data_IF_248188354288
#
_entry.id   IF_248188354288
#
_cell.length_a   1.000
_cell.length_b   1.000
_cell.length_c   1.000
_cell.angle_alpha   90.00
_cell.angle_beta   90.00
_cell.angle_gamma   90.00
#
_symmetry.space_group_name_H-M   'P 1'
#
loop_
_entity.id
_entity.type
_entity.pdbx_description
1 polymer ?
#
# COMPACT_ATOMS: atom_id res chain seq x y z
N UNK A 1 9.77 1.21 -18.64
CA UNK A 1 9.10 1.47 -17.40
C UNK A 1 9.11 3.10 -16.83
N UNK A 2 7.96 3.50 -17.14
CA UNK A 2 7.73 5.28 -17.01
C UNK A 2 8.31 5.82 -15.30
N UNK A 3 9.13 6.29 -14.99
CA UNK A 3 9.36 6.58 -13.60
C UNK A 3 8.05 7.86 -13.57
N UNK A 4 7.03 7.49 -12.64
CA UNK A 4 5.99 8.08 -11.89
C UNK A 4 6.25 8.85 -10.33
N UNK A 5 6.42 10.06 -10.51
CA UNK A 5 6.77 10.79 -9.44
C UNK A 5 5.77 10.74 -8.12
N UNK A 6 6.52 10.80 -6.95
CA UNK A 6 5.37 10.42 -5.76
C UNK A 6 4.24 11.31 -5.59
N UNK A 7 3.75 12.29 -6.14
CA UNK A 7 2.60 12.72 -6.61
C UNK A 7 1.67 12.27 -6.95
N UNK A 8 1.96 12.15 -8.48
CA UNK A 8 1.08 11.36 -9.68
C UNK A 8 1.04 10.01 -9.21
N UNK A 9 2.17 9.34 -8.86
CA UNK A 9 1.73 8.08 -8.03
C UNK A 9 0.50 7.53 -7.03
N UNK A 10 0.69 8.78 -6.14
CA UNK A 10 -0.45 9.07 -5.30
C UNK A 10 -1.53 9.39 -5.59
N UNK A 11 -2.16 10.32 -6.56
CA UNK A 11 -3.50 10.44 -7.17
C UNK A 11 -3.86 9.46 -7.76
N UNK A 12 -3.10 8.83 -8.84
CA UNK A 12 -3.41 7.53 -9.22
C UNK A 12 -4.43 6.56 -8.50
N UNK A 13 -3.31 5.71 -7.51
CA UNK A 13 -3.54 5.08 -6.43
C UNK A 13 -5.23 5.44 -5.69
N UNK A 14 -5.17 7.07 -5.16
CA UNK A 14 -6.21 7.12 -4.79
C UNK A 14 -7.75 7.48 -5.31
N UNK A 15 -7.28 7.95 -6.87
CA UNK A 15 -8.31 8.39 -7.41
C UNK A 15 -8.80 7.06 -8.77
N UNK A 16 -7.82 6.45 -8.95
CA UNK A 16 -8.12 5.86 -9.98
C UNK A 16 -8.11 4.09 -9.54
N UNK A 17 -6.84 3.54 -9.08
CA UNK A 17 -6.58 2.48 -8.19
C UNK A 17 -7.77 2.12 -7.16
N UNK A 18 -8.24 3.24 -6.61
CA UNK A 18 -9.07 3.18 -5.20
C UNK A 18 -7.97 2.35 -3.79
N UNK A 19 -7.32 2.58 -3.97
CA UNK A 19 -6.32 1.76 -3.01
C UNK A 19 -6.30 0.30 -3.25
N UNK A 20 -6.47 -0.38 -4.23
CA UNK A 20 -6.96 -1.70 -4.29
C UNK A 20 -5.46 -2.33 -3.45
N UNK A 21 -4.31 -1.87 -3.05
CA UNK A 21 -3.34 -2.82 -2.60
C UNK A 21 -3.71 -2.43 -0.77
N UNK A 22 -4.66 -1.71 -0.66
CA UNK A 22 -5.01 -1.49 0.92
C UNK A 22 -6.04 -1.87 0.86
N UNK A 23 -6.69 -3.02 0.35
CA UNK A 23 -7.98 -3.07 1.05
C UNK A 23 -8.34 -4.73 0.71
N UNK A 24 -9.03 -5.43 0.95
CA UNK A 24 -9.72 -6.51 1.56
C UNK A 24 -9.24 -7.26 2.25
N UNK A 25 -8.92 -8.90 1.88
CA UNK A 25 -8.14 -9.72 3.21
C UNK A 25 -6.95 -9.97 2.93
N UNK A 26 -5.91 -9.08 2.89
CA UNK A 26 -4.40 -8.65 2.26
C UNK A 26 -4.09 -8.61 3.76
N UNK A 27 -2.74 -9.35 3.48
CA UNK A 27 -1.56 -9.24 4.78
C UNK A 27 -0.38 -8.52 4.32
N UNK A 28 -0.50 -7.62 5.28
CA UNK A 28 1.08 -6.53 5.16
C UNK A 28 2.13 -7.24 5.61
N UNK A 29 3.34 -7.90 5.33
CA UNK A 29 4.16 -8.21 5.84
C UNK A 29 5.29 -7.17 6.23
N UNK A 30 5.63 -6.70 7.18
CA UNK A 30 6.68 -5.59 7.73
C UNK A 30 7.97 -5.93 8.27
N UNK A 31 9.16 -5.78 7.49
CA UNK A 31 10.59 -5.54 8.32
C UNK A 31 10.63 -5.09 9.69
N UNK A 32 11.42 -6.13 10.59
CA UNK A 32 11.38 -5.28 12.13
C UNK A 32 11.70 -3.20 12.21
N UNK A 33 12.45 -3.08 11.18
CA UNK A 33 12.35 -1.56 11.46
C UNK A 33 10.76 -0.85 10.93
N UNK A 34 10.56 -1.74 9.79
CA UNK A 34 9.15 -1.06 9.74
C UNK A 34 7.77 -0.90 10.43
N UNK A 35 8.24 -2.17 11.39
CA UNK A 35 7.17 -2.35 12.68
C UNK A 35 7.29 -1.36 13.02
N UNK A 36 8.69 -0.68 13.71
CA UNK A 36 8.36 0.93 14.39
C UNK A 36 8.26 1.93 14.07
N UNK A 37 8.36 1.57 12.61
CA UNK A 37 8.19 3.21 12.12
C UNK A 37 6.84 3.56 12.06
N UNK A 38 5.99 2.19 11.43
CA UNK A 38 4.32 1.86 11.05
C UNK A 38 3.54 2.32 12.56
N UNK A 39 4.09 1.66 13.19
CA UNK A 39 3.68 2.12 14.66
C UNK A 39 3.76 3.42 15.24
N UNK A 40 4.64 4.07 14.80
CA UNK A 40 5.27 5.59 15.63
C UNK A 40 4.30 6.74 14.21
N UNK A 41 4.46 6.21 13.28
CA UNK A 41 3.19 7.00 12.23
C UNK A 41 1.73 6.62 12.81
N UNK A 42 1.36 5.76 12.65
CA UNK A 42 -0.02 5.36 13.57
C UNK A 42 -0.54 6.75 14.30
N UNK A 43 0.45 6.18 15.68
CA UNK A 43 0.54 7.25 16.73
C UNK A 43 -0.02 8.62 16.53
N UNK A 44 0.78 8.64 15.33
CA UNK A 44 1.34 9.88 14.94
C UNK A 44 0.11 11.03 14.56
N UNK A 45 -0.63 10.00 13.44
CA UNK A 45 -2.34 10.19 13.21
C UNK A 45 -3.06 10.06 14.02
N UNK A 46 -2.87 9.77 15.01
CA UNK A 46 -4.15 9.08 16.15
C UNK A 46 -4.90 7.82 16.08
N UNK A 47 -4.20 7.60 14.99
CA UNK A 47 -4.58 5.85 14.95
C UNK A 47 -4.34 5.04 15.90
N UNK A 48 -5.64 4.18 16.70
CA UNK A 48 -5.00 3.74 17.84
C UNK A 48 -4.44 2.49 17.82
N UNK A 49 -3.62 1.85 19.01
CA UNK A 49 -2.69 0.79 18.47
C UNK A 49 -2.74 -0.05 17.39
N UNK A 50 -1.62 0.26 16.21
CA UNK A 50 -1.86 -0.99 15.53
C UNK A 50 -1.51 -2.70 15.79
N UNK A 51 -2.22 -3.39 15.32
CA UNK A 51 -2.24 -4.97 15.92
C UNK A 51 -1.41 -5.39 15.19
N UNK A 52 0.04 -5.64 14.99
CA UNK A 52 0.91 -6.12 14.24
C UNK A 52 0.97 -7.09 15.03
N UNK A 53 0.73 -8.63 14.58
CA UNK A 53 1.47 -9.95 14.86
C UNK A 53 3.18 -9.65 14.79
N UNK A 54 3.78 -10.16 15.76
CA UNK A 54 5.43 -10.18 15.66
C UNK A 54 5.42 -11.65 15.11
N UNK A 55 6.65 -11.61 14.57
CA UNK A 55 7.41 -12.56 13.41
C UNK A 55 8.39 -12.92 14.04
N UNK A 56 9.09 -14.65 14.02
CA UNK A 56 10.09 -14.95 14.95
C UNK A 56 11.63 -13.52 14.32
N UNK A 57 11.49 -13.70 12.82
CA UNK A 57 12.31 -12.57 13.02
C UNK A 57 12.44 -11.06 13.60
N UNK A 58 11.51 -10.97 14.45
CA UNK A 58 11.25 -9.88 14.76
C UNK A 58 10.54 -8.47 14.25
N UNK A 59 10.03 -9.16 12.20
CA UNK A 59 9.54 -8.52 11.65
C UNK A 59 7.51 -8.18 12.52
N UNK A 60 6.78 -7.97 11.65
CA UNK A 60 5.54 -7.46 11.80
C UNK A 60 4.37 -8.53 10.55
N UNK A 61 3.54 -8.63 11.05
CA UNK A 61 2.23 -9.00 10.21
C UNK A 61 0.97 -8.89 10.42
N UNK A 62 0.79 -7.80 9.82
CA UNK A 62 -0.67 -7.03 10.10
C UNK A 62 -2.02 -7.26 8.77
N UNK A 63 -3.14 -7.72 9.35
CA UNK A 63 -3.85 -8.05 8.66
C UNK A 63 -5.14 -7.10 8.53
N UNK A 64 -5.70 -7.10 7.23
CA UNK A 64 -6.03 -6.19 6.87
C UNK A 64 -8.05 -6.52 7.66
N UNK A 65 -8.11 -7.49 7.79
CA UNK A 65 -9.22 -8.38 8.45
C UNK A 65 -9.64 -7.82 9.83
N UNK A 66 -8.42 -7.62 10.40
CA UNK A 66 -8.23 -6.92 11.65
C UNK A 66 -8.76 -5.90 12.59
N UNK A 67 -8.63 -4.98 11.22
CA UNK A 67 -9.72 -3.69 11.28
C UNK A 67 -10.83 -3.17 10.14
N UNK A 68 -11.67 -2.15 10.90
CA UNK A 68 -13.08 -1.80 10.22
C UNK A 68 -13.02 -1.61 8.59
N UNK A 69 -13.74 -2.24 7.76
CA UNK A 69 -13.69 -2.48 5.99
C UNK A 69 -12.55 -2.89 5.65
N UNK A 70 -12.15 -4.20 6.16
CA UNK A 70 -10.97 -4.67 5.33
C UNK A 70 -9.80 -4.20 4.87
N UNK A 71 -9.27 -3.37 5.66
CA UNK A 71 -8.13 -2.38 4.91
C UNK A 71 -7.33 -2.21 5.65
N UNK A 72 -6.31 -1.16 5.27
CA UNK A 72 -4.80 -0.93 6.22
C UNK A 72 -5.17 0.36 6.81
N UNK A 73 -4.77 0.14 8.05
CA UNK A 73 -5.37 0.89 8.80
C UNK A 73 -4.71 2.57 8.76
N UNK A 74 -3.72 2.53 7.61
CA UNK A 74 -3.29 3.89 7.62
C UNK A 74 -3.86 4.78 5.89
N UNK A 75 -5.25 3.81 5.44
CA UNK A 75 -5.90 4.06 4.71
C UNK A 75 -7.12 4.86 5.23
N UNK A 76 -7.44 6.47 4.83
CA UNK A 76 -7.96 6.83 4.72
C UNK A 76 -9.49 6.87 4.02
N UNK A 77 -10.35 6.46 4.88
CA UNK A 77 -11.62 5.77 4.33
C UNK A 77 -12.27 6.50 3.37
N UNK A 78 -12.54 7.67 3.62
CA UNK A 78 -13.46 8.80 2.73
C UNK A 78 -12.84 8.80 1.80
N UNK A 79 -11.49 9.38 1.67
CA UNK A 79 -10.81 9.63 0.68
C UNK A 79 -9.76 8.43 -0.01
N UNK A 80 -9.82 7.39 0.22
CA UNK A 80 -8.82 6.20 -0.33
C UNK A 80 -7.29 7.04 -0.01
N UNK A 81 -6.80 7.69 0.51
CA UNK A 81 -5.57 8.39 0.92
C UNK A 81 -4.97 7.50 1.66
N UNK A 82 -3.88 6.86 1.34
CA UNK A 82 -2.93 5.98 2.38
C UNK A 82 -1.92 7.95 3.33
N UNK A 83 -2.40 7.82 4.36
CA UNK A 83 -1.86 8.69 4.83
C UNK A 83 -0.50 8.81 5.15
N UNK A 84 0.87 7.83 4.52
CA UNK A 84 1.99 7.52 5.42
C UNK A 84 2.32 7.39 3.36
N UNK A 85 2.01 7.87 2.70
CA UNK A 85 1.89 7.74 1.46
C UNK A 85 3.62 7.46 0.60
N UNK A 86 4.34 8.67 1.32
CA UNK A 86 6.05 8.88 1.41
C UNK A 86 6.88 7.96 1.93
N UNK A 87 6.18 7.30 3.25
CA UNK A 87 6.61 6.89 3.75
C UNK A 87 6.28 5.12 4.21
N UNK A 88 5.68 4.69 2.86
CA UNK A 88 5.23 3.15 3.02
C UNK A 88 6.14 2.42 3.00
N UNK A 89 5.85 1.47 3.53
CA UNK A 89 6.57 -0.36 4.12
C UNK A 89 6.89 -0.62 2.41
N UNK A 90 8.37 -0.88 2.42
CA UNK A 90 8.60 -1.24 0.96
C UNK A 90 8.05 -2.58 0.36
N UNK A 91 7.28 -3.68 1.05
CA UNK A 91 6.00 -4.21 0.30
C UNK A 91 5.09 -3.23 -0.25
N UNK A 92 4.91 -2.05 0.22
CA UNK A 92 3.64 -1.22 -0.39
C UNK A 92 4.70 0.02 -1.58
N UNK A 93 5.66 0.07 -1.40
CA UNK A 93 6.33 0.58 -2.50
C UNK A 93 6.29 -0.44 -3.74
N UNK A 94 6.87 -1.62 -3.34
CA UNK A 94 6.87 -2.65 -4.57
C UNK A 94 5.70 -3.11 -5.39
N UNK A 95 4.29 -2.36 -4.58
CA UNK A 95 2.86 -2.38 -5.68
C UNK A 95 3.18 -1.72 -6.55
N UNK A 96 2.58 -2.10 -7.60
CA UNK A 96 1.97 -3.33 -8.26
C UNK A 96 3.26 -3.69 -8.43
N UNK A 97 3.32 -5.21 -8.04
CA UNK A 97 4.10 -6.80 -8.49
C UNK A 97 3.67 -7.30 -9.72
N UNK A 98 2.79 -7.02 -9.87
CA UNK A 98 2.35 -7.59 -11.56
C UNK A 98 1.12 -7.13 -11.77
N UNK A 99 0.75 -7.13 -13.28
CA UNK A 99 -0.25 -6.74 -14.00
C UNK A 99 -2.00 -6.96 -12.57
N UNK A 100 -2.34 -5.89 -12.55
CA UNK A 100 -3.42 -6.00 -11.28
C UNK A 100 -4.80 -5.22 -12.39
N UNK A 101 -5.68 -6.25 -12.48
CA UNK A 101 -7.18 -5.70 -13.09
C UNK A 101 -7.79 -4.44 -12.93
N UNK A 102 -7.81 -3.01 -13.50
CA UNK A 102 -9.04 -2.38 -12.90
C UNK A 102 -7.64 -1.16 -11.76
N UNK A 103 -6.21 -1.35 -11.91
CA UNK A 103 -5.69 -0.50 -11.18
C UNK A 103 -4.45 0.32 -12.43
N UNK A 104 -4.94 1.46 -12.58
CA UNK A 104 -4.28 2.34 -13.64
C UNK A 104 -2.89 2.25 -13.45
N UNK A 105 -2.37 2.34 -12.57
CA UNK A 105 -0.91 2.33 -12.15
C UNK A 105 -0.01 1.30 -12.05
N UNK A 106 -0.82 -0.12 -12.19
CA UNK A 106 -0.24 -1.00 -12.96
C UNK A 106 -0.33 -1.38 -14.29
N UNK A 107 -1.20 -1.15 -15.00
CA UNK A 107 -1.14 -0.43 -16.38
C UNK A 107 -0.09 0.32 -16.79
N UNK A 108 0.34 1.60 -16.15
CA UNK A 108 1.17 2.17 -16.23
C UNK A 108 2.65 1.78 -16.00
N UNK A 109 2.75 0.85 -15.01
CA UNK A 109 3.78 0.15 -15.13
C UNK A 109 4.28 -1.00 -15.76
N UNK A 110 3.31 -2.02 -15.84
CA UNK A 110 3.38 -3.12 -16.89
C UNK A 110 2.82 -2.45 -18.17
N UNK A 111 2.60 -2.06 -18.56
CA UNK A 111 1.91 -1.25 -19.65
C UNK A 111 2.92 -0.92 -21.12
N UNK A 112 4.19 -1.39 -21.22
CA UNK A 112 4.82 -1.00 -22.80
C UNK A 112 5.31 -2.02 -22.89
N UNK A 113 4.63 -3.21 -23.67
CA UNK A 113 5.40 -4.31 -24.54
C UNK A 113 4.58 -5.10 -25.64
N UNK A 114 3.25 -3.60 -25.90
CA UNK A 114 2.07 -4.13 -27.34
C UNK A 114 2.88 -2.90 -28.44
N UNK A 115 3.75 -2.06 -29.06
CA UNK A 115 3.56 -1.64 -29.67
C UNK A 115 5.23 -2.34 -30.85
N UNK A 116 4.54 -3.07 -31.51
CA UNK A 116 5.97 -4.20 -32.13
C UNK A 116 5.33 -5.01 -32.69
N UNK A 117 3.74 -4.59 -33.27
CA UNK A 117 3.14 -5.86 -34.46
C UNK A 117 2.67 -5.13 -35.33
N UNK A 118 3.52 -4.47 -36.16
CA UNK A 118 3.01 -4.04 -37.75
C UNK A 118 4.10 -4.10 -38.71
#
# INVERSE_FOLDING_TARGET
MRAVDVEEASSICMGRCRAACCQGPLVLRLSREEVDDFRSRAASLGLGPVRARTLEDGGGLVRFTDYPGDRCPMLDPDTWACRIYSHRPGRCRDFPERLTPGCPLSEVVFGEDDAGGG
#
